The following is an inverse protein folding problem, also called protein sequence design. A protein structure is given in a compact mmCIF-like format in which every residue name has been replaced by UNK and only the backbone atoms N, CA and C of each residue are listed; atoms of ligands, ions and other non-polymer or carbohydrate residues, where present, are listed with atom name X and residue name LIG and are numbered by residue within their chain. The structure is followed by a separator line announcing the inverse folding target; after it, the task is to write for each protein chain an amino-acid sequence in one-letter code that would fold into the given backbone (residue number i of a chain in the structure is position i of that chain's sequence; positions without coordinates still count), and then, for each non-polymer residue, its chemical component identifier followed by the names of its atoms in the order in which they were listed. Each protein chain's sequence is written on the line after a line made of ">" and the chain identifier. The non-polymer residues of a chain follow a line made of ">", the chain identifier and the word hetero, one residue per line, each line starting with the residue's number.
data_IF_234657152659
#
_entry.id   IF_234657152659
#
_cell.length_a   1.000
_cell.length_b   1.000
_cell.length_c   1.000
_cell.angle_alpha   90.00
_cell.angle_beta   90.00
_cell.angle_gamma   90.00
#
_symmetry.space_group_name_H-M   'P 1'
#
loop_
_entity.id
_entity.type
_entity.pdbx_description
1 polymer ?
#
# COMPACT_ATOMS: atom_id res chain seq x y z
N UNK A 1 55.23 23.23 3.94
CA UNK A 1 53.94 23.39 2.73
C UNK A 1 53.06 21.64 2.84
N UNK A 2 54.07 20.26 2.80
CA UNK A 2 53.43 19.19 2.68
C UNK A 2 52.73 18.61 3.63
N UNK A 3 52.95 19.32 4.77
CA UNK A 3 51.72 18.70 6.08
C UNK A 3 50.96 19.71 6.00
N UNK A 4 50.45 20.36 5.40
CA UNK A 4 49.69 21.40 5.04
C UNK A 4 48.64 20.70 4.27
N UNK A 5 48.90 20.76 3.41
CA UNK A 5 48.63 19.55 2.09
C UNK A 5 48.19 17.99 2.47
N UNK A 6 48.75 17.64 3.15
CA UNK A 6 48.50 16.27 3.82
C UNK A 6 47.10 16.21 4.65
N UNK A 7 47.18 17.04 5.25
CA UNK A 7 46.17 17.64 6.79
C UNK A 7 45.10 18.31 6.12
N UNK A 8 44.75 18.77 4.84
CA UNK A 8 43.98 19.28 4.12
C UNK A 8 43.03 18.07 3.29
N UNK A 9 44.00 17.34 2.30
CA UNK A 9 43.50 15.95 1.73
C UNK A 9 42.93 15.01 2.89
N UNK A 10 43.73 14.98 3.84
CA UNK A 10 42.68 14.24 5.15
C UNK A 10 41.60 14.35 5.57
N UNK A 11 41.90 16.15 6.30
CA UNK A 11 40.17 16.23 6.25
C UNK A 11 38.82 16.38 5.23
N UNK A 12 39.04 16.76 3.89
CA UNK A 12 38.73 16.57 3.06
C UNK A 12 37.66 14.67 2.78
N UNK A 13 38.90 14.36 2.44
CA UNK A 13 38.24 12.38 2.62
C UNK A 13 37.65 11.92 3.95
N UNK A 14 37.87 12.31 4.97
CA UNK A 14 37.16 12.56 5.87
C UNK A 14 35.78 12.81 6.05
N UNK A 15 35.48 13.31 5.63
CA UNK A 15 34.12 14.67 5.90
C UNK A 15 33.63 14.04 4.81
N UNK A 16 33.81 13.61 3.81
CA UNK A 16 33.30 12.89 2.42
C UNK A 16 33.05 11.48 2.57
N UNK A 17 33.96 10.60 3.51
CA UNK A 17 33.13 9.21 3.60
C UNK A 17 32.06 9.35 4.89
N UNK A 18 32.49 10.61 5.90
CA UNK A 18 31.23 10.78 7.06
C UNK A 18 29.72 10.82 6.01
N UNK A 19 29.90 11.62 5.38
CA UNK A 19 29.16 12.29 4.58
C UNK A 19 27.97 11.23 3.66
N UNK A 20 28.56 9.97 3.09
CA UNK A 20 28.43 8.90 2.82
C UNK A 20 27.85 8.13 3.23
N UNK A 21 28.64 7.74 4.17
CA UNK A 21 28.38 7.08 5.31
C UNK A 21 26.35 7.44 6.05
N UNK A 22 26.63 8.34 6.53
CA UNK A 22 25.35 9.03 7.16
C UNK A 22 24.29 9.26 5.73
N UNK A 23 24.53 9.23 4.82
CA UNK A 23 23.94 9.24 3.26
C UNK A 23 23.23 7.74 3.21
N UNK A 24 24.10 6.75 3.87
CA UNK A 24 24.19 5.15 3.53
C UNK A 24 22.88 4.51 4.22
N UNK A 25 23.30 5.46 5.92
CA UNK A 25 22.50 5.00 7.08
C UNK A 25 20.81 5.58 6.50
N UNK A 26 20.74 6.82 6.27
CA UNK A 26 19.43 7.39 6.38
C UNK A 26 18.86 6.82 5.00
N UNK A 27 19.41 6.43 4.14
CA UNK A 27 18.94 5.37 2.75
C UNK A 27 18.40 4.36 3.41
N UNK A 28 19.55 3.54 4.35
CA UNK A 28 18.61 2.43 4.93
C UNK A 28 17.30 2.07 6.04
N UNK A 29 17.39 3.52 6.71
CA UNK A 29 16.30 3.48 7.49
C UNK A 29 15.08 3.79 6.62
N UNK A 30 15.00 4.86 5.69
CA UNK A 30 14.19 5.15 4.97
C UNK A 30 13.34 3.89 4.16
N UNK A 31 14.03 3.11 4.13
CA UNK A 31 14.20 1.48 2.73
C UNK A 31 13.24 0.89 4.03
N UNK A 32 13.49 1.01 5.12
CA UNK A 32 13.27 -0.51 6.43
C UNK A 32 11.96 0.09 6.69
N UNK A 33 11.71 1.98 6.65
CA UNK A 33 10.39 2.41 6.85
C UNK A 33 9.68 1.66 6.12
N UNK A 34 9.80 2.02 4.83
CA UNK A 34 8.82 1.80 3.11
C UNK A 34 8.97 0.45 3.66
N UNK A 35 9.20 -0.87 4.17
CA UNK A 35 9.24 -2.19 3.93
C UNK A 35 7.83 -2.39 4.91
N UNK A 36 8.19 -1.54 5.86
CA UNK A 36 7.26 -2.09 7.66
C UNK A 36 5.73 -1.50 7.27
N UNK A 37 5.75 -0.28 6.09
CA UNK A 37 4.62 0.41 6.20
C UNK A 37 3.75 -0.75 4.77
N UNK A 38 4.39 -1.12 4.03
CA UNK A 38 3.86 -1.94 2.88
C UNK A 38 3.61 -3.40 3.84
N UNK A 39 4.32 -3.86 4.62
CA UNK A 39 4.11 -5.30 5.38
C UNK A 39 2.77 -4.77 6.17
N UNK A 40 2.77 -3.83 6.68
CA UNK A 40 1.15 -3.16 7.72
C UNK A 40 0.69 -3.13 7.01
N UNK A 41 0.57 -3.00 5.37
CA UNK A 41 -0.96 -2.19 4.64
C UNK A 41 -0.95 -3.91 4.06
N UNK A 42 0.04 -4.96 4.20
CA UNK A 42 -0.32 -6.12 3.54
C UNK A 42 -1.30 -6.85 4.72
N UNK A 43 -0.67 -6.81 5.60
CA UNK A 43 -1.47 -7.63 6.69
C UNK A 43 -2.90 -7.17 7.18
N UNK A 44 -2.92 -5.50 6.84
CA UNK A 44 -4.67 -5.04 7.04
C UNK A 44 -5.55 -5.90 6.44
N UNK A 45 -4.59 -5.95 5.39
CA UNK A 45 -5.49 -6.42 3.31
C UNK A 45 -5.95 -7.67 3.81
N UNK A 46 -4.85 -8.36 4.55
CA UNK A 46 -5.19 -9.97 4.77
C UNK A 46 -6.59 -10.24 5.57
N UNK A 47 -6.22 -9.05 6.58
CA UNK A 47 -7.18 -9.56 7.72
C UNK A 47 -8.34 -8.60 7.67
N UNK A 48 -8.72 -8.03 6.40
CA UNK A 48 -10.03 -7.10 6.33
C UNK A 48 -11.07 -8.15 5.50
N UNK A 49 -12.20 -8.48 6.12
CA UNK A 49 -13.45 -9.04 5.96
C UNK A 49 -13.67 -8.97 4.64
N UNK A 50 -13.78 -7.67 4.52
CA UNK A 50 -14.60 -6.86 2.72
C UNK A 50 -14.03 -7.56 1.75
N UNK A 51 -13.25 -8.41 2.33
CA UNK A 51 -12.35 -9.20 0.82
C UNK A 51 -13.40 -10.25 0.84
N UNK A 52 -13.89 -11.17 1.96
CA UNK A 52 -14.68 -12.06 1.82
C UNK A 52 -15.86 -11.51 1.21
N UNK A 53 -15.33 -12.10 -0.27
CA UNK A 53 -16.90 -12.23 -1.03
C UNK A 53 -17.27 -13.28 -1.36
N UNK A 54 -18.16 -13.95 -0.58
CA UNK A 54 -18.71 -15.80 -0.88
C UNK A 54 -19.17 -15.59 -1.92
N UNK A 55 -19.64 -14.93 -3.02
CA UNK A 55 -20.49 -14.71 -3.96
C UNK A 55 -20.29 -13.68 -4.76
N UNK A 56 -20.21 -13.74 -6.14
CA UNK A 56 -20.13 -12.68 -7.20
C UNK A 56 -21.82 -13.19 -7.58
N UNK A 57 -22.14 -11.90 -6.57
CA UNK A 57 -24.33 -11.60 -6.80
C UNK A 57 -24.72 -10.23 -6.97
N UNK A 58 -25.59 -10.14 -7.86
CA UNK A 58 -26.33 -8.76 -7.82
C UNK A 58 -27.37 -9.15 -6.67
N UNK A 59 -27.74 -8.29 -5.92
CA UNK A 59 -28.63 -7.81 -5.11
C UNK A 59 -29.29 -7.39 -5.39
N UNK A 60 -30.98 -7.39 -5.85
CA UNK A 60 -31.95 -6.62 -6.22
C UNK A 60 -32.28 -5.52 -5.54
N UNK A 61 -32.28 -5.67 -3.93
CA UNK A 61 -33.08 -4.48 -2.92
C UNK A 61 -31.75 -4.49 -1.99
N UNK A 62 -30.73 -3.78 -2.26
CA UNK A 62 -29.34 -3.91 -0.82
C UNK A 62 -30.55 -3.10 0.30
N UNK A 63 -30.26 -3.47 1.30
CA UNK A 63 -30.59 -2.75 2.33
C UNK A 63 -29.52 -1.45 2.56
N UNK A 64 -29.26 -0.33 2.71
CA UNK A 64 -28.94 0.56 2.39
C UNK A 64 -28.45 1.64 3.67
N UNK A 65 -29.52 1.21 4.63
CA UNK A 65 -29.93 2.10 6.04
C UNK A 65 -27.93 1.95 6.85
N UNK A 66 -27.76 2.68 7.44
CA UNK A 66 -26.71 2.74 8.42
C UNK A 66 -26.72 1.56 9.10
N UNK A 67 -24.72 1.02 9.20
CA UNK A 67 -24.93 -0.32 9.62
C UNK A 67 -25.26 -1.65 8.74
N UNK A 68 -25.98 -1.54 7.53
CA UNK A 68 -25.96 -2.64 7.15
C UNK A 68 -24.89 -3.74 6.65
N UNK A 69 -25.19 -4.52 5.39
CA UNK A 69 -24.09 -4.92 5.22
C UNK A 69 -23.47 -4.30 4.29
N UNK A 70 -24.31 -3.84 3.17
CA UNK A 70 -23.60 -2.30 2.25
C UNK A 70 -23.14 -1.46 2.99
N UNK A 71 -23.34 -0.98 3.95
CA UNK A 71 -22.94 0.27 4.71
C UNK A 71 -21.39 -0.07 5.49
N UNK A 72 -21.57 -1.34 5.84
CA UNK A 72 -20.10 -2.05 6.66
C UNK A 72 -19.14 -1.77 5.76
N UNK A 73 -19.42 -2.44 4.46
CA UNK A 73 -18.76 -2.83 3.19
C UNK A 73 -18.23 -1.28 2.74
N UNK A 74 -19.02 -0.80 2.18
CA UNK A 74 -18.41 1.08 1.94
C UNK A 74 -17.51 1.32 3.10
N UNK A 75 -17.86 1.51 4.04
CA UNK A 75 -17.19 2.23 5.29
C UNK A 75 -15.72 1.46 4.95
N UNK A 76 -15.87 0.10 5.06
CA UNK A 76 -14.64 -0.73 4.99
C UNK A 76 -13.58 -0.27 3.65
N UNK A 77 -14.04 -0.37 2.84
CA UNK A 77 -13.46 0.11 1.23
C UNK A 77 -13.09 1.65 1.36
N UNK A 78 -13.69 2.43 2.02
CA UNK A 78 -13.25 4.14 2.50
C UNK A 78 -11.92 4.01 3.22
N UNK A 79 -12.15 3.07 3.99
CA UNK A 79 -10.74 3.13 4.82
C UNK A 79 -9.89 2.79 4.23
N UNK A 80 -10.37 1.17 3.55
CA UNK A 80 -8.42 0.87 3.01
C UNK A 80 -8.64 1.93 1.76
N UNK A 81 -8.91 2.67 1.20
CA UNK A 81 -8.26 3.80 0.51
C UNK A 81 -7.69 4.66 1.15
N UNK A 82 -7.64 5.40 2.53
CA UNK A 82 -7.18 6.22 3.07
C UNK A 82 -6.06 5.83 3.58
N UNK A 83 -5.81 4.33 3.63
CA UNK A 83 -4.83 3.42 4.31
C UNK A 83 -3.69 3.72 3.07
N UNK A 84 -4.64 2.79 2.17
CA UNK A 84 -3.16 3.06 0.61
C UNK A 84 -3.26 4.59 0.24
N UNK A 85 -3.70 5.73 0.69
CA UNK A 85 -3.37 7.11 0.53
C UNK A 85 -1.86 7.28 1.52
N UNK A 86 -1.91 6.99 2.56
CA UNK A 86 -1.23 7.14 3.67
C UNK A 86 0.03 6.54 3.70
N UNK A 87 -0.25 5.05 3.25
CA UNK A 87 0.95 4.49 3.49
C UNK A 87 1.61 4.60 1.38
N UNK A 88 1.08 5.47 0.71
CA UNK A 88 1.53 5.99 0.01
C UNK A 88 2.25 6.87 -0.19
N UNK A 89 1.75 8.24 0.47
CA UNK A 89 2.27 9.23 1.36
C UNK A 89 3.62 9.01 1.90
N UNK A 90 4.16 7.94 2.74
CA UNK A 90 5.03 7.78 3.21
C UNK A 90 6.42 6.74 2.59
N UNK A 91 5.84 6.49 1.67
CA UNK A 91 7.14 5.86 0.18
C UNK A 91 7.90 7.03 -0.10
N UNK A 92 8.88 6.63 -0.08
CA UNK A 92 10.42 7.55 -1.03
C UNK A 92 9.55 7.75 -2.25
N UNK A 93 9.82 8.89 -3.33
CA UNK A 93 9.43 9.18 -4.60
C UNK A 93 10.12 8.33 -5.43
N UNK A 94 10.90 7.46 -5.74
CA UNK A 94 11.66 6.39 -6.36
C UNK A 94 11.11 4.93 -6.04
N UNK A 95 10.14 4.64 -4.98
CA UNK A 95 9.65 3.71 -4.48
C UNK A 95 9.31 3.25 -5.80
N UNK A 96 9.12 1.69 -6.29
CA UNK A 96 8.51 0.68 -7.17
C UNK A 96 6.86 0.68 -6.56
N UNK A 97 7.06 0.60 -5.71
CA UNK A 97 5.08 0.37 -4.93
C UNK A 97 4.50 1.39 -5.38
N UNK A 98 4.91 2.65 -5.48
CA UNK A 98 4.06 3.92 -5.53
C UNK A 98 2.99 3.80 -6.82
N UNK A 99 3.69 2.99 -8.28
CA UNK A 99 2.31 2.71 -9.27
C UNK A 99 1.21 1.81 -8.77
N UNK A 100 2.11 0.73 -8.09
CA UNK A 100 0.76 -0.14 -7.66
C UNK A 100 -0.14 0.10 -6.58
N UNK A 101 0.44 0.96 -5.94
CA UNK A 101 -0.70 1.54 -4.69
C UNK A 101 -1.29 2.63 -5.33
N UNK A 102 -0.76 3.17 -5.96
CA UNK A 102 -1.57 4.17 -7.15
C UNK A 102 -3.22 3.71 -8.08
N UNK A 103 -2.69 1.85 -8.39
CA UNK A 103 -3.87 0.99 -8.99
C UNK A 103 -4.52 1.05 -7.79
N UNK A 104 -4.48 0.52 -6.77
CA UNK A 104 -5.19 -0.02 -5.71
C UNK A 104 -6.26 1.29 -5.07
N UNK A 105 -5.72 2.52 -4.74
CA UNK A 105 -6.21 3.69 -4.94
C UNK A 105 -7.48 3.66 -5.57
N UNK A 106 -6.96 3.76 -6.80
CA UNK A 106 -7.87 4.20 -8.21
C UNK A 106 -8.87 2.86 -8.45
N UNK A 107 -8.36 1.64 -7.86
CA UNK A 107 -9.58 0.59 -7.68
C UNK A 107 -10.74 0.85 -6.85
N UNK A 108 -10.10 1.14 -5.71
CA UNK A 108 -11.30 1.66 -4.48
C UNK A 108 -12.06 2.83 -5.08
N UNK A 109 -11.84 3.53 -5.64
CA UNK A 109 -12.68 4.92 -6.15
C UNK A 109 -13.43 4.59 -6.59
N UNK A 110 -13.42 3.20 -8.44
CA UNK A 110 -13.67 2.41 -8.87
C UNK A 110 -15.31 1.36 -8.06
N UNK A 111 -14.97 1.38 -7.16
CA UNK A 111 -15.95 0.39 -6.23
C UNK A 111 -16.60 1.41 -5.55
N UNK A 112 -16.38 2.80 -5.02
CA UNK A 112 -17.32 3.63 -4.29
C UNK A 112 -17.94 4.24 -5.70
N UNK A 113 -17.54 4.69 -6.51
CA UNK A 113 -18.61 4.73 -7.49
C UNK A 113 -19.28 4.03 -8.30
N UNK A 114 -19.05 3.04 -8.83
CA UNK A 114 -20.17 1.79 -8.92
C UNK A 114 -20.76 1.77 -8.20
N UNK A 115 -20.97 1.36 -6.54
CA UNK A 115 -21.45 1.55 -5.60
C UNK A 115 -22.74 2.47 -5.12
N UNK A 116 -22.25 3.59 -5.66
CA UNK A 116 -22.79 4.87 -5.32
C UNK A 116 -24.40 5.18 -6.61
N UNK A 117 -23.33 4.29 -7.42
CA UNK A 117 -24.66 4.99 -9.02
C UNK A 117 -25.58 3.54 -9.12
N UNK A 118 -24.84 2.23 -8.33
CA UNK A 118 -26.18 1.30 -8.58
C UNK A 118 -25.25 0.55 -7.13
N UNK A 119 -26.17 0.52 -6.20
CA UNK A 119 -26.35 0.24 -4.72
C UNK A 119 -26.16 -1.79 -4.96
N UNK A 120 -26.64 -2.08 -5.68
CA UNK A 120 -27.18 -3.75 -6.39
C UNK A 120 -26.15 -4.42 -6.82
N UNK A 121 -24.81 -3.59 -7.26
CA UNK A 121 -24.04 -4.18 -8.22
C UNK A 121 -22.55 -4.45 -6.71
N UNK A 122 -23.17 -4.00 -5.67
CA UNK A 122 -21.84 -4.05 -4.35
C UNK A 122 -20.82 -5.19 -4.04
N UNK A 123 -22.09 -5.82 -3.92
CA UNK A 123 -21.14 -8.01 -4.02
C UNK A 123 -20.02 -7.93 -5.35
N UNK A 124 -20.49 -7.52 -6.36
CA UNK A 124 -19.60 -8.00 -7.88
C UNK A 124 -18.51 -7.30 -7.76
N UNK A 125 -18.80 -5.48 -7.59
CA UNK A 125 -17.79 -4.54 -7.32
C UNK A 125 -16.74 -4.97 -6.51
N UNK A 126 -17.25 -5.71 -4.99
CA UNK A 126 -16.12 -6.12 -4.16
C UNK A 126 -15.06 -6.95 -4.67
N UNK A 127 -16.05 -7.81 -5.55
CA UNK A 127 -14.80 -9.29 -6.03
C UNK A 127 -13.68 -8.50 -6.95
N UNK A 128 -14.54 -7.45 -7.93
CA UNK A 128 -13.28 -7.15 -8.95
C UNK A 128 -12.44 -6.55 -8.17
N UNK A 129 -12.95 -5.66 -7.55
CA UNK A 129 -12.23 -4.89 -6.19
C UNK A 129 -10.95 -5.71 -5.59
N UNK A 130 -11.21 -6.79 -4.94
CA UNK A 130 -10.43 -7.77 -4.55
C UNK A 130 -9.42 -8.37 -5.29
N UNK A 131 -9.79 -8.59 -6.86
CA UNK A 131 -8.79 -9.03 -7.79
C UNK A 131 -8.06 -7.83 -8.20
N UNK A 132 -8.23 -6.59 -8.26
CA UNK A 132 -7.20 -5.66 -8.61
C UNK A 132 -6.95 -5.47 -7.69
N UNK A 133 -6.82 -5.55 -6.11
CA UNK A 133 -5.93 -5.32 -4.76
C UNK A 133 -5.09 -6.04 -5.45
N UNK A 134 -5.50 -7.71 -5.35
CA UNK A 134 -4.34 -8.65 -4.96
C UNK A 134 -3.41 -8.64 -5.97
N UNK A 135 -3.91 -8.47 -7.46
CA UNK A 135 -2.92 -7.94 -8.69
C UNK A 135 -1.48 -7.15 -8.22
N UNK A 136 -2.12 -5.83 -7.65
CA UNK A 136 -1.30 -5.09 -7.10
C UNK A 136 -0.47 -5.30 -5.92
N UNK A 137 -0.85 -6.08 -5.22
CA UNK A 137 -0.09 -6.76 -3.81
C UNK A 137 0.74 -7.50 -4.66
N UNK A 138 0.36 -8.38 -5.36
CA UNK A 138 1.28 -9.24 -5.85
C UNK A 138 2.67 -8.39 -6.36
N UNK A 139 2.22 -7.51 -7.20
CA UNK A 139 3.11 -6.68 -7.90
C UNK A 139 3.78 -5.80 -7.16
N UNK A 140 3.37 -5.41 -5.77
CA UNK A 140 4.35 -4.97 -5.18
C UNK A 140 5.57 -6.14 -3.81
N UNK A 141 5.12 -7.36 -4.32
CA UNK A 141 6.00 -8.17 -3.42
C UNK A 141 6.59 -8.58 -4.19
N UNK A 142 6.72 -9.04 -5.87
CA UNK A 142 7.29 -9.68 -6.72
C UNK A 142 8.21 -8.58 -7.40
N UNK A 143 8.38 -7.44 -6.93
CA UNK A 143 8.90 -6.16 -7.28
C UNK A 143 10.86 -6.63 -6.73
N UNK A 144 11.66 -6.11 -7.82
CA UNK A 144 13.22 -6.27 -7.31
C UNK A 144 13.34 -5.77 -6.24
N UNK A 145 14.09 -6.29 -5.13
CA UNK A 145 14.63 -5.79 -3.92
C UNK A 145 13.90 -5.29 -3.16
N UNK A 146 12.20 -5.59 -3.23
CA UNK A 146 11.19 -5.80 -2.11
C UNK A 146 11.55 -6.66 -1.18
N UNK A 147 11.16 -6.75 0.21
CA UNK A 147 11.42 -7.56 1.24
C UNK A 147 9.54 -8.05 1.51
N UNK A 148 8.85 -7.16 0.98
CA UNK A 148 7.25 -7.33 1.54
C UNK A 148 7.18 -8.82 1.27
N UNK A 149 6.15 -9.89 1.96
CA UNK A 149 5.50 -10.85 1.79
C UNK A 149 3.98 -10.40 1.54
N UNK A 150 3.85 -11.44 0.54
CA UNK A 150 3.00 -11.31 -0.14
C UNK A 150 1.78 -11.86 0.69
N UNK A 151 1.10 -11.50 0.84
CA UNK A 151 -0.69 -11.86 1.69
C UNK A 151 -1.68 -11.40 0.85
N UNK A 152 -2.67 -12.36 0.28
CA UNK A 152 -3.69 -12.39 -0.28
C UNK A 152 -4.83 -11.72 0.10
N UNK A 153 -5.51 -10.34 0.06
CA UNK A 153 -6.56 -9.68 -0.10
C UNK A 153 -7.82 -10.72 1.15
N UNK A 154 -8.09 -10.61 2.50
CA UNK A 154 -8.85 -11.06 3.28
C UNK A 154 -8.38 -12.43 3.83
N UNK A 155 -7.23 -13.37 3.06
CA UNK A 155 -7.00 -14.33 3.36
C UNK A 155 -7.09 -14.90 4.89
N UNK A 156 -6.87 -13.58 5.92
CA UNK A 156 -6.52 -14.15 7.20
C UNK A 156 -8.01 -13.44 8.07
N UNK A 157 -9.36 -13.08 7.47
CA UNK A 157 -10.10 -12.86 7.82
C UNK A 157 -10.99 -13.86 8.57
N UNK A 158 -10.99 -14.76 8.63
CA UNK A 158 -11.46 -16.30 9.58
C UNK A 158 -11.50 -16.13 10.85
#
# INVERSE_FOLDING_TARGET
>A
MDELLAAIIGAVVGAGATLYIESRHQSAVERKAEWNALDLLMLDLGRRRVFLVPRRIRIDSPDTSEGSGFDRMRASVLSVRNEVRTTMRSLRATSPARLPLRAMYKACNRYLETIESDPAEYWIAADDLRIAIEAEARAISDAPRNRVEFIAPGSDAI
#
